data_IF_982285098517
#
_entry.id   IF_982285098517
#
_cell.length_a   1.000
_cell.length_b   1.000
_cell.length_c   1.000
_cell.angle_alpha   90.00
_cell.angle_beta   90.00
_cell.angle_gamma   90.00
#
_symmetry.space_group_name_H-M   'P 1'
#
loop_
_entity.id
_entity.type
_entity.pdbx_description
1 polymer ?
#
# COMPACT_ATOMS: atom_id res chain seq x y z
N UNK A 1 34.96 -3.56 34.57
CA UNK A 1 34.48 -4.73 33.66
C UNK A 1 35.62 -4.46 32.56
N UNK A 2 36.60 -5.89 32.32
CA UNK A 2 37.92 -5.79 31.75
C UNK A 2 37.85 -5.60 30.24
N UNK A 3 38.54 -4.76 29.51
CA UNK A 3 38.12 -4.35 28.25
C UNK A 3 38.34 -5.45 26.90
N UNK A 4 38.70 -6.24 27.59
CA UNK A 4 38.26 -8.09 26.60
C UNK A 4 36.73 -8.29 26.75
N UNK A 5 36.51 -8.07 27.98
CA UNK A 5 34.85 -8.30 27.67
C UNK A 5 34.16 -7.39 27.09
N UNK A 6 34.12 -6.20 27.02
CA UNK A 6 33.41 -5.22 26.44
C UNK A 6 33.40 -5.63 24.89
N UNK A 7 34.51 -6.39 24.26
CA UNK A 7 34.75 -6.25 22.84
C UNK A 7 33.75 -7.48 22.36
N UNK A 8 33.83 -8.40 23.13
CA UNK A 8 33.24 -9.95 23.25
C UNK A 8 31.45 -9.80 23.33
N UNK A 9 31.11 -8.83 24.38
CA UNK A 9 30.09 -8.17 24.47
C UNK A 9 29.06 -7.92 22.78
N UNK A 10 29.79 -6.55 22.70
CA UNK A 10 29.52 -6.01 21.52
C UNK A 10 29.01 -6.41 20.12
N UNK A 11 30.39 -7.84 19.98
CA UNK A 11 30.33 -8.48 18.90
C UNK A 11 28.86 -9.43 19.07
N UNK A 12 28.77 -10.01 20.16
CA UNK A 12 27.52 -11.15 20.16
C UNK A 12 26.22 -9.72 20.18
N UNK A 13 26.15 -8.87 20.65
CA UNK A 13 24.80 -7.86 20.37
C UNK A 13 24.61 -7.13 19.24
N UNK A 14 25.86 -7.32 18.13
CA UNK A 14 26.06 -6.30 16.65
C UNK A 14 25.29 -7.94 16.20
N UNK A 15 25.83 -9.12 16.32
CA UNK A 15 25.65 -10.27 15.30
C UNK A 15 24.19 -10.77 15.92
N UNK A 16 23.49 -10.59 16.90
CA UNK A 16 21.83 -10.60 17.77
C UNK A 16 21.29 -9.70 16.78
N UNK A 17 21.91 -8.70 17.03
CA UNK A 17 20.83 -7.73 15.96
C UNK A 17 20.86 -7.93 14.52
N UNK A 18 21.94 -8.31 13.76
CA UNK A 18 22.06 -8.89 12.11
C UNK A 18 21.05 -9.82 11.95
N UNK A 19 21.24 -10.84 12.78
CA UNK A 19 19.92 -12.40 12.45
C UNK A 19 18.71 -11.74 13.18
N UNK A 20 18.19 -10.66 13.98
CA UNK A 20 16.94 -10.38 14.24
C UNK A 20 16.06 -9.86 13.10
N UNK A 21 17.15 -9.09 11.93
CA UNK A 21 16.59 -8.44 10.96
C UNK A 21 16.15 -8.68 9.90
N UNK A 22 16.48 -10.00 9.57
CA UNK A 22 16.10 -10.83 8.32
C UNK A 22 15.16 -11.65 7.94
N UNK A 23 13.46 -10.69 9.15
CA UNK A 23 12.70 -11.86 9.25
C UNK A 23 11.59 -10.56 8.57
N UNK A 24 11.44 -9.44 7.98
CA UNK A 24 10.40 -8.93 7.94
C UNK A 24 10.72 -8.74 6.53
N UNK A 25 9.75 -9.65 5.54
CA UNK A 25 8.98 -8.99 4.42
C UNK A 25 7.65 -8.57 4.72
N UNK A 26 7.39 -7.40 4.57
CA UNK A 26 6.41 -6.69 5.21
C UNK A 26 4.76 -7.98 4.69
N UNK A 27 4.47 -8.52 5.50
CA UNK A 27 3.45 -8.96 4.87
C UNK A 27 2.32 -8.10 4.11
N UNK A 28 2.23 -8.60 2.97
CA UNK A 28 1.47 -7.99 1.54
C UNK A 28 0.31 -8.90 1.34
N UNK A 29 -1.06 -8.11 1.01
CA UNK A 29 -2.36 -8.74 0.70
C UNK A 29 -1.56 -9.56 -0.98
N UNK A 30 -1.59 -10.73 -1.31
CA UNK A 30 -1.14 -10.85 -2.76
C UNK A 30 -2.34 -11.87 -3.08
N UNK A 31 -2.74 -11.59 -4.59
CA UNK A 31 -3.49 -12.88 -4.94
C UNK A 31 -3.76 -14.17 -5.34
N UNK A 32 -4.56 -14.28 -4.71
CA UNK A 32 -5.32 -15.78 -4.22
C UNK A 32 -5.46 -15.44 -2.29
N UNK A 33 -5.16 -14.67 -2.48
CA UNK A 33 -5.55 -14.59 0.01
C UNK A 33 -7.07 -14.19 -0.51
N UNK A 34 -7.63 -13.87 0.76
CA UNK A 34 -9.00 -13.88 1.29
C UNK A 34 -8.91 -12.34 2.38
N UNK A 35 -9.92 -11.40 2.32
CA UNK A 35 -9.90 -10.43 3.00
C UNK A 35 -11.18 -10.21 3.59
N UNK A 36 -11.49 -9.17 4.38
CA UNK A 36 -12.86 -8.42 4.70
C UNK A 36 -11.98 -7.19 4.79
N UNK A 37 -13.48 -6.18 4.70
CA UNK A 37 -13.50 -4.75 4.90
C UNK A 37 -15.02 -4.61 6.13
N UNK A 38 -14.15 -3.90 6.70
CA UNK A 38 -15.28 -3.24 7.58
C UNK A 38 -15.31 -1.74 7.70
N UNK A 39 -16.69 -1.26 8.18
CA UNK A 39 -16.97 0.15 8.10
C UNK A 39 -16.81 0.98 9.03
N UNK A 40 -15.30 1.07 9.55
CA UNK A 40 -14.44 1.99 10.46
C UNK A 40 -13.36 2.46 9.45
N UNK A 41 -13.99 3.69 9.62
CA UNK A 41 -14.57 4.79 10.27
C UNK A 41 -16.09 4.59 10.04
N UNK A 42 -17.36 4.27 10.57
CA UNK A 42 -18.58 4.33 10.52
C UNK A 42 -19.26 5.55 9.41
N UNK A 43 -19.04 5.29 7.83
CA UNK A 43 -19.49 6.84 6.91
C UNK A 43 -20.71 5.95 6.29
N UNK A 44 -21.66 6.85 6.64
CA UNK A 44 -22.70 6.51 6.00
C UNK A 44 -22.68 6.54 4.02
N UNK A 45 -21.78 6.79 3.88
CA UNK A 45 -21.26 6.69 2.15
C UNK A 45 -20.12 6.52 1.94
N UNK A 46 -19.85 4.80 2.00
CA UNK A 46 -18.56 4.24 1.34
C UNK A 46 -17.46 4.55 1.57
N UNK A 47 -17.10 5.25 3.08
CA UNK A 47 -15.99 5.89 4.03
C UNK A 47 -14.60 5.08 3.22
N UNK A 48 -13.67 5.68 4.06
CA UNK A 48 -12.82 4.86 4.66
C UNK A 48 -12.56 3.52 5.35
N UNK A 49 -12.81 2.07 4.60
CA UNK A 49 -12.79 1.12 4.75
C UNK A 49 -11.35 0.40 5.60
N UNK A 50 -11.46 -0.27 6.72
CA UNK A 50 -10.80 -1.01 7.38
C UNK A 50 -10.29 -2.54 6.92
N UNK A 51 -9.56 -2.94 6.64
CA UNK A 51 -9.17 -4.28 6.02
C UNK A 51 -8.61 -5.50 6.65
N UNK A 52 -8.83 -6.40 6.94
CA UNK A 52 -8.17 -7.26 7.63
C UNK A 52 -8.11 -8.62 6.93
N UNK A 53 -6.65 -9.06 6.60
CA UNK A 53 -6.54 -10.52 6.16
C UNK A 53 -7.08 -11.48 6.92
N UNK A 54 -7.71 -12.57 6.46
CA UNK A 54 -8.95 -13.70 6.63
C UNK A 54 -8.43 -14.99 6.55
N UNK A 55 -7.54 -15.11 4.98
CA UNK A 55 -6.77 -16.49 4.54
C UNK A 55 -5.78 -15.66 3.63
N UNK A 56 -4.38 -16.47 4.12
CA UNK A 56 -3.38 -16.05 3.45
C UNK A 56 -3.35 -17.38 2.34
N UNK A 57 -2.79 -17.14 1.35
CA UNK A 57 -1.85 -18.32 0.70
C UNK A 57 -0.85 -18.42 0.73
N UNK A 58 0.30 -17.50 1.66
CA UNK A 58 1.75 -17.38 1.52
C UNK A 58 2.23 -17.38 3.21
N UNK A 59 1.25 -17.62 4.10
CA UNK A 59 1.34 -17.17 5.38
C UNK A 59 1.72 -15.60 5.66
N UNK A 60 1.35 -14.60 5.06
CA UNK A 60 1.19 -13.34 5.19
C UNK A 60 -0.12 -12.95 6.79
N UNK A 61 0.62 -12.41 7.33
CA UNK A 61 0.67 -12.16 8.87
C UNK A 61 0.13 -10.68 9.17
N UNK A 62 -1.21 -10.53 8.50
CA UNK A 62 -1.50 -9.09 8.41
C UNK A 62 -3.09 -9.72 9.26
N UNK A 63 -2.50 -10.37 10.55
CA UNK A 63 -3.63 -10.59 11.62
C UNK A 63 -3.60 -9.47 12.52
N UNK A 64 -4.91 -8.91 12.40
CA UNK A 64 -5.48 -8.04 13.37
C UNK A 64 -6.30 -6.71 12.83
N UNK A 65 -7.65 -6.10 13.24
CA UNK A 65 -8.53 -5.39 12.68
C UNK A 65 -7.89 -3.75 12.33
N UNK A 66 -7.58 -3.45 11.43
CA UNK A 66 -7.13 -2.44 11.04
C UNK A 66 -5.41 -2.42 10.48
N UNK A 67 -5.25 -3.72 9.61
CA UNK A 67 -4.18 -4.33 8.94
C UNK A 67 -4.42 -2.99 7.93
N UNK A 68 -4.61 -2.67 6.96
CA UNK A 68 -4.75 -1.45 6.24
C UNK A 68 -5.56 -0.98 6.17
N UNK A 69 -5.76 0.63 5.98
CA UNK A 69 -7.01 1.02 5.15
C UNK A 69 -7.10 1.63 3.70
N UNK A 70 -8.23 1.47 3.13
CA UNK A 70 -8.92 1.19 1.66
C UNK A 70 -9.81 2.55 1.16
N UNK A 71 -9.92 2.51 0.09
CA UNK A 71 -11.20 3.29 -0.34
C UNK A 71 -11.83 2.91 -1.73
N UNK A 72 -12.88 2.66 -2.35
CA UNK A 72 -13.86 1.98 -3.23
C UNK A 72 -12.89 2.64 -4.56
N UNK A 73 -12.59 1.85 -5.18
CA UNK A 73 -12.44 2.83 -6.67
C UNK A 73 -13.64 2.79 -7.77
N UNK A 74 -14.73 1.68 -7.86
CA UNK A 74 -15.79 1.33 -8.66
C UNK A 74 -16.92 2.27 -7.69
N UNK A 75 -17.62 3.45 -8.38
CA UNK A 75 -18.55 3.70 -7.56
C UNK A 75 -20.38 3.19 -7.32
N UNK A 76 -20.15 2.19 -8.50
CA UNK A 76 -21.78 1.26 -8.80
C UNK A 76 -21.05 0.10 -8.65
N UNK A 77 -20.27 -0.66 -8.23
CA UNK A 77 -19.46 -2.03 -7.98
C UNK A 77 -20.52 -1.87 -6.22
N UNK A 78 -20.17 -3.23 -5.59
CA UNK A 78 -20.88 -3.03 -4.13
C UNK A 78 -20.30 -4.44 -3.79
N UNK A 79 -20.13 -4.45 -2.09
CA UNK A 79 -19.77 -5.38 -1.80
C UNK A 79 -20.39 -5.32 -0.07
N UNK A 80 -20.86 -6.75 0.82
CA UNK A 80 -21.19 -6.60 2.06
C UNK A 80 -20.14 -6.25 2.77
N UNK A 81 -19.85 -4.85 3.76
CA UNK A 81 -19.18 -5.43 4.75
C UNK A 81 -18.75 -6.54 5.79
N UNK A 82 -18.11 -6.88 6.18
CA UNK A 82 -17.79 -8.04 7.13
C UNK A 82 -17.58 -9.65 5.93
N UNK A 83 -18.19 -9.38 4.75
CA UNK A 83 -17.81 -10.34 3.93
C UNK A 83 -17.04 -10.98 3.74
N UNK A 84 -16.40 -12.06 3.52
CA UNK A 84 -15.49 -12.72 2.89
C UNK A 84 -15.10 -12.65 1.25
N UNK A 85 -13.80 -11.54 0.85
CA UNK A 85 -13.68 -10.77 -0.37
C UNK A 85 -13.00 -11.46 -1.00
N UNK A 86 -12.51 -11.93 -2.48
CA UNK A 86 -11.54 -13.17 -2.34
C UNK A 86 -10.53 -12.16 -3.84
N UNK A 87 -9.33 -12.07 -3.22
CA UNK A 87 -8.17 -11.54 -4.28
C UNK A 87 -8.15 -11.94 -5.42
N UNK A 88 -7.98 -11.19 -6.55
CA UNK A 88 -7.88 -12.11 -7.72
C UNK A 88 -6.73 -11.89 -8.03
N UNK A 89 -6.29 -10.49 -7.99
CA UNK A 89 -5.01 -9.98 -8.55
C UNK A 89 -4.79 -8.80 -7.75
N UNK A 90 -3.54 -8.62 -7.48
CA UNK A 90 -3.18 -7.24 -7.25
C UNK A 90 -2.51 -6.33 -8.30
N UNK A 91 -3.29 -5.09 -9.03
CA UNK A 91 -2.88 -4.72 -10.20
C UNK A 91 -2.35 -3.02 -10.05
N UNK A 92 -2.39 -2.19 -10.88
CA UNK A 92 -2.77 -0.74 -10.96
C UNK A 92 -3.63 -0.10 -11.54
N UNK A 93 -4.36 -1.22 -12.45
CA UNK A 93 -5.84 -1.27 -12.85
C UNK A 93 -7.11 -1.94 -12.01
N UNK A 94 -8.22 -1.57 -12.22
CA UNK A 94 -9.31 -2.42 -12.34
C UNK A 94 -9.29 -3.10 -13.47
N UNK A 95 -9.56 -4.65 -13.27
CA UNK A 95 -10.02 -5.46 -14.92
C UNK A 95 -11.08 -5.41 -15.68
N UNK A 96 -11.82 -4.98 -15.10
CA UNK A 96 -13.18 -5.14 -15.85
C UNK A 96 -13.42 -3.81 -16.29
N UNK A 97 -13.13 -3.06 -17.05
CA UNK A 97 -13.53 -1.71 -17.41
C UNK A 97 -13.84 -1.99 -18.94
N UNK A 98 -14.73 -1.20 -19.72
CA UNK A 98 -15.24 -0.88 -20.57
C UNK A 98 -13.88 -0.15 -21.59
N UNK A 99 -13.28 -1.02 -22.99
CA UNK A 99 -11.80 0.06 -23.50
C UNK A 99 -12.38 1.17 -23.66
N UNK A 100 -13.36 1.97 -23.49
CA UNK A 100 -13.64 3.52 -23.35
C UNK A 100 -13.25 4.36 -22.55
N UNK A 101 -13.03 3.55 -21.10
CA UNK A 101 -12.41 4.06 -20.10
C UNK A 101 -10.60 4.44 -20.32
N UNK A 102 -9.99 3.22 -20.83
CA UNK A 102 -8.64 3.09 -20.79
C UNK A 102 -8.34 4.40 -21.47
N UNK A 103 -8.47 4.53 -22.73
CA UNK A 103 -8.18 5.68 -23.54
C UNK A 103 -8.60 7.76 -22.96
N UNK A 104 -9.27 7.11 -21.91
CA UNK A 104 -9.81 8.77 -20.96
C UNK A 104 -8.51 9.35 -19.86
N UNK A 105 -8.22 8.02 -19.43
CA UNK A 105 -6.78 8.55 -18.15
C UNK A 105 -5.77 9.15 -18.73
N UNK A 106 -5.73 10.18 -19.18
CA UNK A 106 -4.14 11.20 -19.09
C UNK A 106 -3.41 10.97 -18.74
N UNK A 107 -2.48 9.97 -18.19
CA UNK A 107 -0.96 9.42 -17.62
C UNK A 107 -1.30 8.58 -16.87
N UNK A 108 -1.99 7.53 -16.91
CA UNK A 108 -2.45 6.44 -16.18
C UNK A 108 -0.83 5.48 -15.98
N UNK A 109 -0.69 4.50 -15.20
CA UNK A 109 0.50 3.93 -15.17
C UNK A 109 0.35 2.32 -15.62
N UNK A 110 0.04 2.06 -16.67
CA UNK A 110 0.14 0.76 -17.00
C UNK A 110 -1.51 0.36 -17.00
N UNK A 111 -1.88 -0.52 -18.26
CA UNK A 111 -3.04 -1.06 -18.42
C UNK A 111 -2.78 -1.64 -19.69
N UNK A 112 -4.45 -2.29 -19.78
CA UNK A 112 -4.63 -2.44 -21.23
C UNK A 112 -5.89 -2.01 -21.72
N UNK A 113 -6.36 -2.32 -22.94
CA UNK A 113 -7.77 -1.92 -23.55
C UNK A 113 -8.76 -2.38 -23.02
N UNK A 114 -8.73 -3.14 -21.74
CA UNK A 114 -10.17 -3.57 -20.95
C UNK A 114 -9.95 -3.29 -19.25
N UNK A 115 -8.77 -2.69 -19.28
CA UNK A 115 -8.58 -2.48 -17.68
C UNK A 115 -8.69 -0.70 -17.88
N UNK A 116 -9.29 -0.56 -16.59
CA UNK A 116 -9.16 1.43 -15.89
C UNK A 116 -8.42 1.47 -14.66
N UNK A 117 -7.00 1.89 -15.38
CA UNK A 117 -5.22 2.48 -14.70
C UNK A 117 -5.52 3.60 -13.91
N UNK A 118 -4.95 3.18 -12.95
CA UNK A 118 -5.55 4.04 -11.98
C UNK A 118 -4.71 5.72 -12.18
N UNK A 119 -5.56 6.77 -11.91
CA UNK A 119 -4.87 8.02 -12.47
C UNK A 119 -3.60 8.45 -11.25
N UNK A 120 -2.85 9.46 -11.89
CA UNK A 120 -1.16 9.89 -11.01
C UNK A 120 -1.93 10.75 -9.70
N UNK A 121 -3.30 11.38 -10.10
CA UNK A 121 -3.71 12.14 -8.89
C UNK A 121 -4.39 11.09 -7.88
N UNK A 122 -4.79 9.91 -8.20
CA UNK A 122 -5.47 9.00 -7.04
C UNK A 122 -4.03 8.41 -6.39
N UNK A 123 -2.98 8.56 -7.08
CA UNK A 123 -1.70 7.65 -6.58
C UNK A 123 -1.24 8.76 -6.07
N UNK A 124 -0.97 9.93 -6.13
CA UNK A 124 -0.57 10.51 -5.23
C UNK A 124 -1.54 11.10 -3.93
N UNK A 125 -2.93 11.18 -3.92
CA UNK A 125 -3.73 11.33 -3.07
C UNK A 125 -3.53 10.33 -1.69
N UNK A 126 -3.57 8.74 -2.58
CA UNK A 126 -3.42 7.76 -1.29
C UNK A 126 -2.52 7.24 -0.84
N UNK A 127 -0.92 8.03 -1.90
CA UNK A 127 0.19 7.90 -1.26
C UNK A 127 0.15 9.07 0.12
N UNK A 128 -0.04 10.00 0.03
CA UNK A 128 -0.14 11.14 1.02
C UNK A 128 -0.95 11.17 1.82
N UNK A 129 -2.50 9.78 1.82
CA UNK A 129 -2.88 9.45 2.87
C UNK A 129 -1.97 8.68 4.07
N UNK A 130 -1.34 7.46 2.93
CA UNK A 130 -0.83 6.44 3.63
C UNK A 130 0.58 7.23 4.56
N UNK A 131 1.23 8.10 3.80
CA UNK A 131 2.37 8.60 4.41
C UNK A 131 2.78 9.69 5.36
N UNK A 132 1.56 10.25 5.40
CA UNK A 132 1.30 11.95 6.20
C UNK A 132 0.57 10.99 7.23
N UNK A 133 0.79 10.28 8.80
CA UNK A 133 0.25 10.26 9.60
C UNK A 133 -0.63 11.24 10.17
N UNK A 134 -0.59 12.44 10.08
CA UNK A 134 -1.53 13.59 10.63
C UNK A 134 -2.31 13.41 9.78
N UNK A 135 -2.57 13.95 8.71
CA UNK A 135 -3.54 13.63 7.25
C UNK A 135 -3.99 12.46 7.84
N UNK A 136 -3.73 11.54 7.63
CA UNK A 136 -4.13 9.69 7.48
C UNK A 136 -5.61 10.15 9.08
N UNK A 137 -4.52 10.32 9.85
CA UNK A 137 -5.45 10.33 11.32
C UNK A 137 -6.52 11.77 11.14
N UNK A 138 -6.32 12.67 10.58
CA UNK A 138 -7.63 13.53 9.96
C UNK A 138 -8.85 13.20 9.19
N UNK A 139 -8.25 12.49 8.37
CA UNK A 139 -9.57 11.72 7.43
C UNK A 139 -10.03 10.80 8.06
N UNK A 140 -9.13 9.79 9.27
CA UNK A 140 -9.59 8.62 9.71
C UNK A 140 -10.70 8.79 10.93
N UNK A 141 -10.87 10.40 11.19
CA UNK A 141 -11.47 10.89 12.61
C UNK A 141 -12.76 11.61 12.77
N UNK A 142 -12.68 11.87 11.44
CA UNK A 142 -13.89 12.58 10.91
C UNK A 142 -14.35 11.51 9.56
N UNK A 143 -16.36 11.12 9.54
CA UNK A 143 -16.39 10.29 8.71
C UNK A 143 -16.81 11.23 7.26
N UNK A 144 -16.80 12.99 7.77
CA UNK A 144 -17.33 13.78 6.60
C UNK A 144 -16.21 13.35 5.70
N UNK A 145 -14.87 13.70 6.42
CA UNK A 145 -13.84 14.06 5.97
C UNK A 145 -13.37 12.79 4.92
N UNK A 146 -13.50 11.83 5.37
CA UNK A 146 -13.58 10.11 5.30
C UNK A 146 -14.36 10.04 4.02
N UNK A 147 -15.96 10.49 3.81
CA UNK A 147 -16.60 10.43 2.54
C UNK A 147 -16.23 11.55 1.58
N UNK A 148 -15.79 12.84 2.01
CA UNK A 148 -15.22 13.62 1.00
C UNK A 148 -13.85 12.69 0.00
N UNK A 149 -12.79 12.53 1.27
CA UNK A 149 -11.93 11.58 0.28
C UNK A 149 -12.37 10.48 -0.41
N UNK A 150 -13.49 9.56 -0.24
CA UNK A 150 -14.09 8.49 -1.14
C UNK A 150 -14.17 9.68 -2.34
N UNK A 151 -15.00 10.46 -1.90
CA UNK A 151 -15.68 11.55 -3.25
C UNK A 151 -15.13 11.94 -4.46
N UNK A 152 -13.68 12.28 -3.49
CA UNK A 152 -12.11 13.10 -4.35
C UNK A 152 -11.97 11.86 -5.35
N UNK A 153 -11.29 10.34 -4.57
CA UNK A 153 -11.46 9.33 -5.19
C UNK A 153 -11.81 9.24 -6.73
N UNK A 154 -13.43 8.62 -6.41
CA UNK A 154 -14.43 8.74 -7.43
C UNK A 154 -14.51 9.34 -8.23
N UNK A 155 -13.83 11.09 -8.26
CA UNK A 155 -13.85 12.13 -8.89
C UNK A 155 -12.34 12.32 -9.76
N UNK A 156 -11.52 11.82 -9.44
CA UNK A 156 -10.30 11.68 -10.14
C UNK A 156 -10.13 10.34 -10.91
N UNK A 157 -10.86 9.38 -10.67
CA UNK A 157 -11.15 8.02 -11.16
C UNK A 157 -12.41 8.36 -12.26
N UNK A 158 -13.23 9.22 -12.53
CA UNK A 158 -14.11 9.65 -13.37
C UNK A 158 -15.77 8.53 -12.94
N UNK A 159 -15.45 8.37 -12.18
CA UNK A 159 -16.53 7.71 -11.69
C UNK A 159 -17.90 8.24 -11.03
N UNK A 160 -18.07 9.74 -10.99
CA UNK A 160 -19.03 10.15 -10.75
C UNK A 160 -19.91 10.85 -12.02
N UNK A 161 -19.72 10.49 -13.17
CA UNK A 161 -20.90 10.57 -14.19
C UNK A 161 -21.66 10.51 -13.76
N UNK A 162 -22.75 12.08 -14.03
CA UNK A 162 -24.37 12.43 -13.53
C UNK A 162 -24.38 12.39 -11.94
N UNK A 163 -23.01 12.30 -11.34
CA UNK A 163 -23.48 12.63 -10.03
C UNK A 163 -23.17 14.26 -9.55
N UNK A 164 -23.88 14.66 -8.70
CA UNK A 164 -23.51 16.22 -8.13
C UNK A 164 -22.91 16.02 -6.58
N UNK A 165 -22.15 15.02 -6.30
CA UNK A 165 -21.54 14.50 -5.11
C UNK A 165 -20.42 15.86 -5.32
N UNK A 166 -19.65 15.60 -6.11
CA UNK A 166 -18.56 16.50 -6.38
C UNK A 166 -18.73 18.01 -6.25
N UNK A 167 -19.66 18.64 -6.93
CA UNK A 167 -20.01 19.54 -6.85
C UNK A 167 -20.24 20.70 -5.53
N UNK A 168 -20.66 19.85 -4.56
CA UNK A 168 -21.35 20.15 -3.83
C UNK A 168 -20.45 20.44 -2.39
N UNK A 169 -18.95 19.02 -2.97
CA UNK A 169 -18.11 18.93 -1.53
C UNK A 169 -16.99 20.07 -1.62
N UNK A 170 -16.99 20.70 -0.96
CA UNK A 170 -15.51 21.67 -0.59
C UNK A 170 -14.38 21.28 -0.23
N UNK A 171 -14.58 20.06 0.75
CA UNK A 171 -13.57 19.63 0.91
C UNK A 171 -12.92 18.35 -0.09
N UNK A 172 -13.30 17.80 -1.01
CA UNK A 172 -13.19 16.71 -1.91
C UNK A 172 -12.30 17.41 -3.34
N UNK A 173 -12.94 18.84 -3.39
CA UNK A 173 -12.17 19.89 -4.79
C UNK A 173 -10.97 20.31 -3.76
N UNK A 174 -10.35 20.29 -2.92
CA UNK A 174 -9.03 20.58 -1.73
C UNK A 174 -8.39 19.43 -2.31
N UNK A 175 -8.82 18.40 -1.98
CA UNK A 175 -7.82 17.08 -2.27
C UNK A 175 -7.57 16.59 -3.42
N UNK A 176 -8.34 16.78 -4.79
CA UNK A 176 -8.38 16.72 -5.75
C UNK A 176 -7.45 18.15 -6.52
N UNK A 177 -7.46 19.16 -6.09
CA UNK A 177 -6.49 20.45 -6.21
C UNK A 177 -5.13 20.17 -5.84
N UNK A 178 -5.15 19.61 -4.25
CA UNK A 178 -3.60 19.61 -3.72
C UNK A 178 -3.07 17.86 -4.94
N UNK A 179 -4.14 17.00 -5.25
CA UNK A 179 -3.46 15.92 -6.11
C UNK A 179 -2.70 16.16 -7.51
N UNK A 180 -3.73 17.62 -8.18
CA UNK A 180 -3.44 17.83 -9.56
C UNK A 180 -2.29 19.06 -9.04
N UNK A 181 -2.18 19.46 -8.43
CA UNK A 181 -1.08 20.38 -7.91
C UNK A 181 0.50 19.60 -8.30
N UNK A 182 0.39 18.37 -7.11
CA UNK A 182 1.54 17.62 -6.99
C UNK A 182 1.73 16.98 -8.12
N UNK A 183 0.84 16.63 -9.14
CA UNK A 183 0.83 16.04 -10.44
C UNK A 183 1.74 16.91 -11.54
N UNK A 184 1.08 18.16 -11.55
CA UNK A 184 1.67 19.02 -12.31
C UNK A 184 2.79 19.83 -12.15
N UNK A 185 3.45 19.35 -10.74
CA UNK A 185 4.65 20.10 -10.46
C UNK A 185 5.60 18.63 -10.84
N UNK A 186 5.25 17.40 -11.36
CA UNK A 186 6.14 16.52 -11.72
C UNK A 186 6.20 15.57 -10.64
N UNK A 187 5.33 15.14 -9.81
CA UNK A 187 5.17 14.02 -8.80
C UNK A 187 5.01 13.09 -9.90
N UNK A 188 5.67 12.21 -9.11
CA UNK A 188 5.62 10.34 -9.99
C UNK A 188 4.93 9.57 -8.81
N UNK A 189 4.76 7.80 -9.52
CA UNK A 189 5.09 7.20 -8.22
C UNK A 189 5.64 6.15 -8.62
N UNK A 190 6.86 6.42 -7.75
CA UNK A 190 8.26 6.03 -7.77
C UNK A 190 7.94 4.51 -6.89
N UNK A 191 8.16 3.30 -7.41
CA UNK A 191 8.60 2.43 -6.85
C UNK A 191 6.55 1.70 -6.78
N UNK A 192 5.94 2.23 -7.60
CA UNK A 192 4.75 1.74 -8.06
C UNK A 192 3.84 1.34 -6.65
N UNK A 193 3.22 2.46 -5.62
CA UNK A 193 3.48 2.14 -4.16
C UNK A 193 1.64 1.86 -3.97
N UNK A 194 1.22 1.80 -5.05
CA UNK A 194 -0.39 2.43 -4.88
C UNK A 194 -1.21 1.49 -5.89
N UNK A 195 -1.89 0.64 -5.40
CA UNK A 195 -2.13 -0.70 -6.47
C UNK A 195 -3.88 -0.67 -6.12
N UNK A 196 -4.59 -1.55 -7.11
CA UNK A 196 -5.51 -2.01 -6.98
C UNK A 196 -5.79 -3.59 -6.68
N UNK A 197 -6.56 -3.87 -5.59
CA UNK A 197 -7.20 -5.04 -5.21
C UNK A 197 -8.46 -5.42 -6.06
N UNK A 198 -8.42 -6.44 -6.54
CA UNK A 198 -9.61 -6.81 -8.15
C UNK A 198 -9.92 -8.17 -6.94
N UNK A 199 -11.15 -7.77 -6.45
CA UNK A 199 -12.28 -8.33 -5.58
C UNK A 199 -13.04 -9.54 -6.07
N UNK A 200 -13.57 -10.14 -5.56
CA UNK A 200 -15.02 -11.41 -6.02
C UNK A 200 -15.38 -12.07 -4.90
N UNK A 201 -16.33 -11.92 -5.05
CA UNK A 201 -17.48 -12.28 -3.96
C UNK A 201 -17.35 -13.88 -3.33
N UNK A 202 -16.72 -14.60 -4.09
CA UNK A 202 -16.63 -15.80 -4.43
C UNK A 202 -15.03 -16.27 -4.73
N UNK A 203 -14.44 -17.59 -4.67
CA UNK A 203 -13.29 -18.60 -4.50
C UNK A 203 -12.56 -18.47 -6.12
N UNK A 204 -14.25 -18.42 -6.93
CA UNK A 204 -13.98 -19.17 -8.48
C UNK A 204 -13.91 -18.12 -9.52
N UNK A 205 -13.55 -16.86 -8.64
CA UNK A 205 -14.22 -15.18 -9.12
C UNK A 205 -15.11 -15.20 -10.17
N UNK A 206 -15.94 -15.66 -10.14
CA UNK A 206 -17.33 -15.51 -10.93
C UNK A 206 -18.28 -14.26 -10.40
N UNK A 207 -17.58 -13.92 -9.44
CA UNK A 207 -19.00 -12.20 -8.93
C UNK A 207 -18.14 -11.23 -8.19
N UNK A 208 -17.98 -10.09 -9.51
CA UNK A 208 -17.69 -9.33 -9.20
C UNK A 208 -18.05 -8.53 -7.64
N UNK A 209 -16.97 -7.62 -6.72
CA UNK A 209 -17.01 -7.18 -5.90
C UNK A 209 -16.24 -5.81 -6.03
N UNK A 210 -16.89 -5.32 -5.22
CA UNK A 210 -16.32 -3.77 -5.59
C UNK A 210 -14.12 -3.51 -5.08
N UNK A 211 -13.88 -3.44 -6.27
CA UNK A 211 -12.59 -2.89 -6.68
C UNK A 211 -11.74 -1.88 -5.23
N UNK A 212 -10.90 -1.79 -5.00
CA UNK A 212 -10.55 -1.37 -3.37
C UNK A 212 -8.84 -0.59 -3.95
N UNK A 213 -8.50 0.45 -3.35
CA UNK A 213 -7.16 1.05 -3.00
C UNK A 213 -6.18 0.48 -2.00
N UNK A 214 -4.92 0.19 -2.48
CA UNK A 214 -4.10 -0.65 -1.63
C UNK A 214 -2.53 -0.09 -1.84
N UNK A 215 -2.00 0.07 -0.46
CA UNK A 215 -0.53 0.92 -0.58
C UNK A 215 0.18 0.02 -0.03
N UNK A 216 1.56 -0.45 -0.76
CA UNK A 216 2.58 -1.31 -0.99
C UNK A 216 3.31 -1.05 -0.48
N UNK A 217 4.07 -0.93 1.26
CA UNK A 217 4.93 -0.05 1.68
C UNK A 217 6.24 -0.86 1.37
N UNK A 218 7.10 0.30 0.75
CA UNK A 218 8.05 0.19 0.34
C UNK A 218 9.09 -0.81 1.41
N UNK A 219 9.58 -2.30 0.85
CA UNK A 219 10.24 -3.08 1.29
C UNK A 219 11.31 -2.76 0.77
N UNK A 220 12.37 -2.31 1.63
CA UNK A 220 14.37 -2.62 1.21
C UNK A 220 14.32 -3.65 0.48
N UNK A 221 14.62 -3.46 -0.58
CA UNK A 221 14.85 -4.78 -1.02
C UNK A 221 15.56 -6.03 -0.19
N UNK A 222 15.32 -7.67 -0.50
CA UNK A 222 16.33 -8.70 0.46
C UNK A 222 17.64 -8.39 -0.15
N UNK A 223 18.14 -8.33 -1.27
CA UNK A 223 19.22 -7.79 -1.78
C UNK A 223 20.03 -6.34 -0.92
N UNK A 224 19.44 -5.45 -0.75
CA UNK A 224 19.94 -4.16 0.32
C UNK A 224 20.53 -4.75 1.44
N UNK A 225 19.56 -5.91 1.74
CA UNK A 225 20.03 -6.42 3.39
C UNK A 225 20.90 -7.59 2.99
N UNK A 226 21.14 -8.42 1.62
CA UNK A 226 22.08 -9.22 1.78
C UNK A 226 23.56 -8.41 1.23
N UNK A 227 23.58 -7.46 0.27
CA UNK A 227 24.75 -6.32 0.07
C UNK A 227 25.15 -5.68 1.67
N UNK A 228 23.90 -5.37 2.70
CA UNK A 228 24.76 -4.92 3.55
C UNK A 228 25.31 -5.84 4.18
N UNK A 229 24.91 -7.39 4.58
CA UNK A 229 25.52 -8.64 5.10
C UNK A 229 26.74 -9.18 4.65
N UNK A 230 26.99 -8.60 2.75
CA UNK A 230 28.11 -8.98 2.41
C UNK A 230 29.20 -7.78 2.85
N UNK A 231 28.53 -6.71 2.46
CA UNK A 231 29.84 -5.45 2.92
C UNK A 231 30.13 -5.60 4.38
N UNK A 232 29.47 -5.98 5.32
CA UNK A 232 29.85 -6.08 7.19
C UNK A 232 30.66 -7.28 6.90
N UNK A 233 30.42 -8.72 6.02
CA UNK A 233 31.27 -9.87 5.91
C UNK A 233 32.55 -9.65 5.31
N UNK A 234 32.68 -8.59 4.44
CA UNK A 234 34.12 -7.85 3.71
C UNK A 234 34.96 -7.34 5.25
N UNK A 235 33.87 -6.15 5.68
CA UNK A 235 34.60 -5.53 6.75
C UNK A 235 35.31 -6.50 8.09
N UNK A 236 34.29 -7.50 8.76
CA UNK A 236 34.91 -8.34 9.36
C UNK A 236 35.84 -9.08 8.76
N UNK A 237 36.27 -9.85 7.63
CA UNK A 237 37.34 -10.58 6.96
C UNK A 237 38.58 -9.96 6.73
N UNK A 238 38.60 -8.26 6.87
CA UNK A 238 39.65 -7.60 6.95
C UNK A 238 40.38 -6.98 8.22
N UNK A 239 38.86 -6.79 8.89
CA UNK A 239 39.58 -6.55 10.55
C UNK A 239 40.46 -7.85 10.90
N UNK A 240 39.57 -9.10 10.60
CA UNK A 240 40.44 -10.24 11.46
C UNK A 240 41.63 -10.18 10.63
N UNK A 241 42.46 -10.29 9.00
CA UNK A 241 43.65 -10.49 8.35
C UNK A 241 44.06 -9.54 9.59
N UNK A 242 43.88 -8.09 9.59
CA UNK A 242 44.86 -7.11 10.01
C UNK A 242 45.69 -7.30 11.67
N UNK A 243 44.32 -8.54 12.46
CA UNK A 243 44.55 -8.70 13.78
C UNK A 243 45.85 -9.75 13.38
N UNK A 244 45.27 -10.22 12.64
CA UNK A 244 46.79 -11.86 12.75
C UNK A 244 47.94 -11.35 12.33
N UNK A 245 48.06 -10.10 11.10
CA UNK A 245 49.11 -9.45 10.58
C UNK A 245 50.10 -8.79 11.92
N UNK A 246 49.13 -8.05 12.87
CA UNK A 246 49.63 -7.40 14.25
C UNK A 246 50.21 -8.27 15.25
N UNK A 247 49.37 -9.69 15.30
CA UNK A 247 49.81 -10.76 16.29
C UNK A 247 51.26 -11.33 15.76
N UNK A 248 52.01 -11.62 15.10
CA UNK A 248 52.88 -12.14 13.79
C UNK A 248 53.79 -10.95 13.84
N UNK A 249 53.88 -9.66 14.44
CA UNK A 249 55.00 -8.69 15.04
C UNK A 249 55.48 -8.60 16.22
#
# INVERSE_FOLDING_TARGET
MNRKNLGRVARIALAAAALTGAQFAAAEVVAGDAIKLSTSPKGTLAGAFSAIEVSSVNGSSLSGENSFYTFCLEKFETFTPGNTLYVKNVSNATQNANSSYYSANNGASGGNAYSDPLSLKTEWLFSYFNTNTSFKTSILSSDSKANSFQTAVWYLEKELVGSSLYSYDTYAKQLVQMASTAVNNGWTDVGNQVRVLNLYKDKNYTQYAQDQLYFVSAVPEPETYALMLAGLGLVGAVARRRKAKAAAT
#
